data_IF_389223521061
#
_entry.id   IF_389223521061
#
_cell.length_a   1.000
_cell.length_b   1.000
_cell.length_c   1.000
_cell.angle_alpha   90.00
_cell.angle_beta   90.00
_cell.angle_gamma   90.00
#
_symmetry.space_group_name_H-M   'P 1'
#
loop_
_entity.id
_entity.type
_entity.pdbx_description
1 polymer ?
#
# COMPACT_ATOMS: atom_id res chain seq x y z
N UNK A 1 21.02 -29.01 -12.21
CA UNK A 1 19.86 -28.89 -12.63
C UNK A 1 19.08 -28.08 -13.66
N UNK A 2 18.52 -28.06 -14.92
CA UNK A 2 17.62 -27.77 -15.53
C UNK A 2 16.26 -26.69 -14.82
N UNK A 3 16.36 -25.34 -14.95
CA UNK A 3 14.65 -25.35 -13.83
C UNK A 3 13.97 -25.57 -14.51
N UNK A 4 12.91 -26.13 -14.17
CA UNK A 4 11.51 -26.73 -15.40
C UNK A 4 10.55 -25.39 -14.57
N UNK A 5 10.91 -24.45 -14.44
CA UNK A 5 9.75 -22.83 -14.14
C UNK A 5 9.33 -22.53 -15.56
N UNK A 6 8.20 -22.34 -16.13
CA UNK A 6 7.59 -21.51 -17.06
C UNK A 6 8.28 -20.72 -17.66
N UNK A 7 8.47 -19.96 -18.36
CA UNK A 7 9.24 -18.98 -18.84
C UNK A 7 8.53 -17.78 -18.19
N UNK A 8 9.27 -16.79 -18.09
CA UNK A 8 8.99 -15.49 -17.76
C UNK A 8 7.99 -14.97 -16.20
N UNK A 9 8.36 -16.92 -15.85
CA UNK A 9 7.77 -16.60 -14.46
C UNK A 9 8.82 -15.65 -13.38
N UNK A 10 8.42 -15.14 -12.53
CA UNK A 10 8.98 -14.53 -11.69
C UNK A 10 9.53 -15.33 -10.49
N UNK A 11 9.14 -16.40 -10.16
CA UNK A 11 9.10 -17.68 -9.01
C UNK A 11 9.10 -18.91 -9.73
N UNK A 12 9.46 -19.68 -8.62
CA UNK A 12 9.00 -21.28 -8.80
C UNK A 12 7.37 -21.39 -7.99
N UNK A 13 7.02 -20.42 -7.56
CA UNK A 13 6.25 -21.08 -6.12
C UNK A 13 6.10 -19.23 -5.99
N UNK A 14 4.48 -18.96 -6.23
CA UNK A 14 4.27 -17.01 -6.27
C UNK A 14 3.04 -17.18 -5.18
N UNK A 15 2.94 -16.20 -4.45
CA UNK A 15 1.55 -16.12 -3.94
C UNK A 15 0.90 -15.27 -3.97
N UNK A 16 -0.13 -14.95 -4.65
CA UNK A 16 -1.07 -14.46 -5.11
C UNK A 16 -2.11 -13.68 -3.72
N UNK A 17 -2.81 -14.39 -3.42
CA UNK A 17 -3.21 -14.39 -2.26
C UNK A 17 -2.98 -14.64 -0.94
N UNK A 18 -3.37 -14.49 0.25
CA UNK A 18 -2.98 -14.76 1.52
C UNK A 18 -2.99 -16.31 1.52
N UNK A 19 -1.89 -17.18 1.87
CA UNK A 19 -2.96 -18.86 1.48
C UNK A 19 -2.65 -19.07 0.27
N UNK A 20 -2.79 -17.89 -1.44
CA UNK A 20 -2.84 -18.70 -2.04
C UNK A 20 -1.97 -18.36 -3.24
N UNK A 21 -1.22 -19.69 -3.85
CA UNK A 21 -0.30 -20.16 -4.17
C UNK A 21 -0.41 -20.37 -5.79
N UNK A 22 0.64 -19.62 -7.09
CA UNK A 22 0.67 -19.89 -7.81
C UNK A 22 1.80 -20.91 -8.16
N UNK A 23 1.93 -22.02 -8.66
CA UNK A 23 2.83 -22.99 -8.85
C UNK A 23 3.49 -23.29 -10.14
N UNK A 24 4.64 -22.69 -10.59
CA UNK A 24 5.38 -22.19 -12.16
C UNK A 24 6.35 -23.23 -12.26
N UNK A 25 6.21 -23.89 -11.72
CA UNK A 25 7.97 -25.43 -11.34
C UNK A 25 6.66 -26.09 -10.89
N UNK A 26 6.78 -27.02 -11.82
CA UNK A 26 5.58 -28.88 -11.58
C UNK A 26 6.98 -29.59 -10.91
N UNK A 27 8.09 -29.18 -10.73
CA UNK A 27 9.02 -30.37 -9.17
C UNK A 27 8.29 -29.71 -8.31
N UNK A 28 7.80 -28.85 -7.50
CA UNK A 28 7.15 -28.57 -6.54
C UNK A 28 6.24 -29.64 -5.90
N UNK A 29 5.87 -30.88 -6.99
CA UNK A 29 4.71 -31.44 -6.22
C UNK A 29 4.77 -32.62 -5.01
N UNK A 30 5.75 -33.00 -4.80
CA UNK A 30 6.74 -33.43 -3.85
C UNK A 30 6.37 -32.65 -2.79
N UNK A 31 7.00 -31.78 -2.28
CA UNK A 31 7.04 -30.51 -1.33
C UNK A 31 6.05 -30.33 -0.73
N UNK A 32 5.00 -30.00 -1.66
CA UNK A 32 3.47 -29.35 -1.08
C UNK A 32 2.42 -30.42 -1.06
N UNK A 33 3.20 -32.53 -1.00
CA UNK A 33 1.74 -32.80 -0.70
C UNK A 33 1.81 -32.92 0.54
N UNK A 34 0.34 -32.82 0.95
CA UNK A 34 -0.17 -32.50 2.39
C UNK A 34 -0.14 -31.22 3.04
N UNK A 35 0.38 -30.28 3.11
CA UNK A 35 0.28 -28.76 3.29
C UNK A 35 -0.88 -28.34 2.62
N UNK A 36 -1.54 -28.67 1.85
CA UNK A 36 -2.79 -28.09 1.51
C UNK A 36 -3.34 -28.31 -0.16
N UNK A 37 -4.70 -27.43 -0.41
CA UNK A 37 -4.94 -27.76 -1.31
C UNK A 37 -4.44 -27.30 -2.52
N UNK A 38 -4.56 -28.20 -3.91
CA UNK A 38 -4.32 -28.34 -5.50
C UNK A 38 -5.22 -28.10 -5.99
N UNK A 39 -5.34 -27.30 -6.85
CA UNK A 39 -6.46 -27.07 -8.04
C UNK A 39 -5.93 -26.38 -9.32
N UNK A 40 -5.37 -27.65 -10.45
CA UNK A 40 -4.55 -27.72 -11.48
C UNK A 40 -2.75 -26.44 -10.74
N UNK A 41 -2.86 -25.37 -11.35
CA UNK A 41 -1.64 -24.42 -10.91
C UNK A 41 -1.47 -23.94 -9.74
N UNK A 42 -2.97 -23.77 -8.77
CA UNK A 42 -3.51 -23.15 -7.85
C UNK A 42 -2.85 -23.98 -6.69
N UNK A 43 -2.64 -23.59 -5.63
CA UNK A 43 -2.24 -24.26 -4.16
C UNK A 43 -2.59 -23.30 -2.93
N UNK A 44 -3.81 -24.22 -2.43
CA UNK A 44 -3.87 -23.45 -1.33
C UNK A 44 -3.19 -23.87 -0.18
N UNK A 45 -2.39 -23.32 0.68
CA UNK A 45 -2.07 -24.17 1.74
C UNK A 45 -3.25 -23.48 3.06
N UNK A 46 -3.63 -24.79 3.61
CA UNK A 46 -4.08 -25.01 4.86
C UNK A 46 -3.65 -25.80 5.49
N UNK A 47 -2.27 -26.00 5.96
CA UNK A 47 -1.09 -26.09 7.13
C UNK A 47 -1.23 -24.65 8.13
N UNK A 48 -0.92 -24.98 9.22
CA UNK A 48 -0.43 -23.98 9.85
C UNK A 48 0.66 -23.58 9.39
N UNK A 49 2.21 -24.34 8.91
CA UNK A 49 3.47 -24.20 9.61
C UNK A 49 3.78 -23.54 7.98
N UNK A 50 3.42 -22.45 7.30
CA UNK A 50 3.64 -22.02 6.68
C UNK A 50 5.04 -21.57 6.21
N UNK A 51 5.95 -21.28 7.77
CA UNK A 51 7.09 -21.33 7.42
C UNK A 51 8.16 -22.18 7.51
N UNK A 52 7.47 -23.22 7.99
CA UNK A 52 8.17 -24.40 7.50
C UNK A 52 8.00 -24.88 6.44
N UNK A 53 6.97 -24.88 5.55
CA UNK A 53 6.71 -25.37 4.15
C UNK A 53 7.81 -24.07 3.25
N UNK A 54 8.03 -22.67 3.40
CA UNK A 54 8.68 -21.74 2.93
C UNK A 54 10.20 -22.34 3.33
N UNK A 55 11.07 -22.67 4.41
CA UNK A 55 12.07 -22.91 5.01
C UNK A 55 12.70 -24.40 3.62
N UNK A 56 11.66 -25.03 3.94
CA UNK A 56 11.60 -26.40 3.03
C UNK A 56 12.04 -26.11 1.36
N UNK A 57 11.08 -25.76 0.68
CA UNK A 57 11.72 -24.97 -0.17
C UNK A 57 12.75 -24.15 -0.64
N UNK A 58 12.86 -23.17 0.36
CA UNK A 58 14.46 -22.41 -0.46
C UNK A 58 15.48 -23.68 0.33
N UNK A 59 15.45 -24.73 1.08
CA UNK A 59 16.52 -25.61 1.30
C UNK A 59 16.50 -26.64 0.08
N UNK A 60 15.48 -26.50 -0.91
CA UNK A 60 15.73 -27.60 -2.34
C UNK A 60 15.86 -26.17 -3.40
N UNK A 61 16.26 -25.48 -2.92
CA UNK A 61 16.43 -24.33 -3.62
C UNK A 61 15.41 -23.81 -4.63
N UNK A 62 14.38 -23.83 -4.62
CA UNK A 62 12.89 -23.36 -5.09
C UNK A 62 13.15 -21.86 -4.52
N UNK A 63 12.67 -20.89 -5.64
CA UNK A 63 12.85 -19.33 -5.76
C UNK A 63 10.90 -19.42 -5.58
N UNK A 64 10.93 -19.10 -3.67
CA UNK A 64 9.71 -18.58 -3.69
C UNK A 64 9.46 -17.11 -3.61
N UNK A 65 8.31 -16.04 -3.99
CA UNK A 65 8.02 -14.65 -3.62
C UNK A 65 6.43 -14.65 -3.00
N UNK A 66 6.56 -14.56 -2.10
CA UNK A 66 5.96 -14.02 -1.29
C UNK A 66 5.19 -12.80 -1.40
N UNK A 67 3.72 -12.91 -0.78
CA UNK A 67 3.34 -11.04 -0.96
C UNK A 67 4.19 -10.37 0.40
N UNK A 68 4.92 -10.90 1.50
CA UNK A 68 5.12 -10.04 2.30
C UNK A 68 7.07 -9.92 1.57
N UNK A 69 7.52 -10.11 0.44
CA UNK A 69 8.35 -9.80 -0.57
C UNK A 69 8.16 -8.56 -1.22
N UNK A 70 7.55 -8.85 -1.66
CA UNK A 70 6.30 -7.70 -2.73
C UNK A 70 6.33 -6.19 -1.67
N UNK A 71 5.88 -6.61 -0.56
CA UNK A 71 5.84 -5.15 0.47
C UNK A 71 7.07 -4.96 0.88
N UNK A 72 8.18 -6.03 1.11
CA UNK A 72 9.63 -5.45 1.16
C UNK A 72 10.29 -4.89 0.36
N UNK A 73 9.85 -5.16 -1.52
CA UNK A 73 10.55 -4.32 -2.10
C UNK A 73 10.04 -2.77 -2.65
N UNK A 74 8.68 -3.08 -1.85
CA UNK A 74 7.99 -1.75 -2.56
C UNK A 74 8.72 -0.32 -1.84
N UNK A 75 8.82 1.17 -2.59
CA UNK A 75 9.30 2.18 -2.54
C UNK A 75 9.31 2.45 -0.92
N UNK A 76 10.19 2.79 -0.20
CA UNK A 76 9.76 3.74 1.61
C UNK A 76 9.10 5.07 1.04
N UNK A 77 8.63 5.75 1.72
CA UNK A 77 8.46 7.08 1.89
C UNK A 77 9.98 7.71 1.93
N UNK A 78 10.26 9.13 1.50
CA UNK A 78 11.37 9.55 1.58
C UNK A 78 11.65 10.01 3.00
N UNK A 79 12.59 10.75 3.58
CA UNK A 79 13.37 11.45 4.75
C UNK A 79 12.97 12.55 4.85
N UNK A 80 11.63 13.48 5.00
CA UNK A 80 11.36 14.80 5.03
C UNK A 80 11.03 15.45 6.37
N UNK A 81 11.78 16.75 6.44
CA UNK A 81 10.96 17.50 7.44
C UNK A 81 10.24 18.93 6.86
N UNK A 82 9.17 19.20 7.25
CA UNK A 82 8.42 21.01 6.65
C UNK A 82 9.68 21.62 6.93
N UNK A 83 9.38 22.52 6.14
CA UNK A 83 10.41 24.10 5.43
C UNK A 83 9.61 25.02 6.20
N UNK A 84 10.31 26.27 6.17
CA UNK A 84 9.44 27.64 6.66
C UNK A 84 8.10 27.79 6.06
N UNK A 85 7.53 28.26 6.68
CA UNK A 85 6.02 28.36 6.02
C UNK A 85 6.09 29.78 5.11
N UNK A 86 5.42 29.65 3.93
CA UNK A 86 5.18 29.72 2.75
C UNK A 86 3.68 30.64 2.76
N UNK A 87 3.41 31.84 2.53
CA UNK A 87 2.02 32.20 1.61
C UNK A 87 2.18 32.26 0.29
N UNK A 88 1.30 31.59 0.03
CA UNK A 88 1.28 31.27 -2.15
C UNK A 88 -0.16 32.30 -1.99
N UNK A 89 0.00 32.71 -3.44
CA UNK A 89 -1.29 33.16 -4.01
C UNK A 89 -1.92 31.65 -4.71
N UNK A 90 -3.44 31.65 -4.59
CA UNK A 90 -3.94 30.70 -5.41
C UNK A 90 -5.21 31.50 -6.29
N UNK A 91 -5.57 30.50 -7.16
CA UNK A 91 -6.40 30.99 -8.12
C UNK A 91 -7.64 30.67 -7.73
N UNK A 92 -8.56 31.35 -8.05
CA UNK A 92 -9.98 31.28 -7.88
C UNK A 92 -10.39 29.63 -8.59
N UNK A 93 -11.82 29.38 -7.74
CA UNK A 93 -12.45 27.89 -8.19
C UNK A 93 -10.77 26.85 -8.58
N UNK A 94 -9.98 26.81 -7.56
CA UNK A 94 -8.75 25.77 -7.30
C UNK A 94 -9.64 25.35 -5.80
N UNK A 95 -9.59 23.84 -5.81
CA UNK A 95 -9.82 23.71 -4.44
C UNK A 95 -7.91 22.42 -3.90
N UNK A 96 -7.92 22.98 -2.76
CA UNK A 96 -6.44 22.37 -2.33
C UNK A 96 -7.00 21.61 -1.58
N UNK A 97 -6.09 20.13 -0.68
CA UNK A 97 -6.53 19.21 0.28
C UNK A 97 -4.85 18.92 0.56
N UNK A 98 -4.80 18.57 1.70
CA UNK A 98 -3.42 18.18 2.55
C UNK A 98 -3.87 16.22 2.89
N UNK A 99 -3.50 15.67 2.84
CA UNK A 99 -3.41 14.14 3.13
C UNK A 99 -3.89 14.38 4.83
N UNK A 100 -5.22 13.94 5.28
CA UNK A 100 -5.12 14.08 6.27
C UNK A 100 -5.91 12.55 6.88
N UNK A 101 -5.72 11.84 7.79
CA UNK A 101 -6.01 10.22 7.94
C UNK A 101 -7.26 10.24 8.92
N UNK A 102 -7.52 11.30 9.45
CA UNK A 102 -8.83 11.58 10.28
C UNK A 102 -9.99 12.31 9.46
N UNK A 103 -9.33 12.80 8.38
CA UNK A 103 -10.73 13.25 7.63
C UNK A 103 -11.33 11.87 6.56
N UNK A 104 -12.52 11.76 6.13
CA UNK A 104 -13.03 11.12 4.98
C UNK A 104 -12.33 10.93 3.97
N UNK A 105 -12.04 9.91 3.19
CA UNK A 105 -11.33 9.46 2.29
C UNK A 105 -9.76 10.03 2.30
N UNK A 106 -9.26 10.57 3.50
CA UNK A 106 -7.91 10.37 3.74
C UNK A 106 -7.53 11.88 3.24
N UNK A 107 -8.51 13.15 3.14
CA UNK A 107 -8.37 13.89 2.28
C UNK A 107 -8.93 15.60 3.39
N UNK A 108 -8.26 16.65 3.74
CA UNK A 108 -8.54 17.32 4.42
C UNK A 108 -8.46 18.38 3.53
N UNK A 109 -9.70 19.54 3.01
CA UNK A 109 -9.95 20.77 2.43
C UNK A 109 -9.11 21.84 3.06
N UNK A 110 -8.27 22.40 2.74
CA UNK A 110 -7.54 23.77 2.81
C UNK A 110 -8.40 24.80 2.48
N UNK A 111 -8.97 25.51 3.01
CA UNK A 111 -9.56 26.94 2.77
C UNK A 111 -8.72 27.82 2.47
N UNK A 112 -9.02 29.03 1.29
CA UNK A 112 -7.86 30.12 1.07
C UNK A 112 -8.20 30.95 2.22
N UNK A 113 -7.39 31.55 2.78
CA UNK A 113 -7.58 33.03 3.33
C UNK A 113 -8.73 34.12 1.97
N UNK A 114 -9.05 35.27 2.88
CA UNK A 114 -10.00 36.47 2.30
C UNK A 114 -9.29 37.03 1.18
N UNK A 115 -7.90 36.95 0.87
CA UNK A 115 -6.74 37.59 0.22
C UNK A 115 -6.72 36.68 -0.55
N UNK A 116 -6.90 35.49 -1.40
CA UNK A 116 -6.97 34.14 -2.02
C UNK A 116 -5.16 33.95 -1.52
N UNK A 117 -5.27 33.80 -0.45
CA UNK A 117 -3.71 32.84 -0.14
C UNK A 117 -3.84 32.12 0.92
N UNK A 118 -2.86 31.03 0.70
CA UNK A 118 -2.61 30.07 1.62
C UNK A 118 -1.73 29.69 2.30
N UNK A 119 -1.34 29.52 3.75
CA UNK A 119 0.10 29.90 4.41
C UNK A 119 0.16 27.98 4.69
N UNK A 120 1.72 27.33 4.04
CA UNK A 120 1.74 26.49 4.18
C UNK A 120 3.43 26.06 4.36
N UNK A 121 3.65 24.95 5.19
CA UNK A 121 5.47 24.78 5.31
C UNK A 121 5.64 24.60 3.78
N UNK A 122 7.18 24.72 3.83
CA UNK A 122 7.74 24.28 2.37
C UNK A 122 8.35 22.35 1.96
N UNK A 123 7.67 22.27 1.00
CA UNK A 123 7.88 20.65 1.04
C UNK A 123 6.19 20.21 1.20
N UNK A 124 5.41 20.74 1.93
CA UNK A 124 3.95 20.42 1.64
C UNK A 124 3.72 19.71 0.66
N UNK A 125 3.24 18.88 0.50
CA UNK A 125 2.17 18.02 -0.18
C UNK A 125 1.00 18.46 -0.52
N UNK A 126 0.39 18.84 -1.57
CA UNK A 126 -0.45 19.28 -1.48
C UNK A 126 -1.40 18.68 -3.17
N UNK A 127 -2.70 18.05 -2.73
CA UNK A 127 -3.65 17.43 -3.67
C UNK A 127 -4.51 18.93 -4.24
N UNK A 128 -4.20 19.03 -5.82
CA UNK A 128 -5.03 20.40 -5.66
C UNK A 128 -5.96 19.83 -7.21
N UNK A 129 -7.06 20.37 -7.25
CA UNK A 129 -7.90 20.23 -7.89
C UNK A 129 -8.58 21.84 -8.89
N UNK A 130 -8.71 21.53 -10.31
CA UNK A 130 -8.91 22.46 -11.09
C UNK A 130 -10.64 21.79 -11.86
N UNK A 131 -11.75 22.37 -11.08
CA UNK A 131 -13.01 22.44 -11.29
C UNK A 131 -13.10 20.89 -11.30
N UNK A 132 -14.13 20.21 -12.47
CA UNK A 132 -14.30 18.97 -12.23
C UNK A 132 -13.22 17.82 -12.93
N UNK A 133 -12.11 18.06 -12.95
CA UNK A 133 -11.16 17.10 -13.46
C UNK A 133 -10.61 16.76 -12.78
N UNK A 134 -9.84 15.72 -12.91
CA UNK A 134 -8.17 15.00 -12.20
C UNK A 134 -8.00 15.70 -10.67
N UNK A 135 -7.73 15.65 -9.87
CA UNK A 135 -6.94 16.20 -9.21
C UNK A 135 -5.03 15.54 -9.78
N UNK A 136 -4.37 16.84 -9.47
CA UNK A 136 -2.67 16.50 -9.36
C UNK A 136 -2.19 17.18 -8.23
N UNK A 137 -0.74 16.33 -7.83
CA UNK A 137 -0.40 16.81 -6.78
C UNK A 137 0.86 17.97 -6.99
N UNK A 138 1.09 18.75 -6.35
CA UNK A 138 2.08 20.08 -5.66
C UNK A 138 2.44 20.28 -4.91
N UNK A 139 4.03 20.13 -5.11
CA UNK A 139 4.87 20.78 -3.78
C UNK A 139 5.08 22.05 -3.30
N UNK A 140 4.62 22.64 -2.27
CA UNK A 140 5.58 23.85 -1.68
C UNK A 140 6.50 23.73 -1.86
N UNK A 141 7.36 25.42 -2.72
CA UNK A 141 8.28 25.96 -2.99
C UNK A 141 8.29 27.33 -2.45
N UNK A 142 9.98 27.73 -1.97
CA UNK A 142 9.96 28.44 -1.70
C UNK A 142 9.35 29.74 -2.52
N UNK A 143 9.39 29.76 -3.84
CA UNK A 143 8.56 30.47 -4.70
C UNK A 143 7.22 30.19 -5.60
N UNK A 144 6.71 29.34 -4.62
CA UNK A 144 5.12 28.82 -5.25
C UNK A 144 5.10 27.30 -5.34
N UNK A 145 4.67 26.49 -6.28
CA UNK A 145 4.00 25.05 -7.30
C UNK A 145 4.48 24.74 -7.45
N UNK A 146 5.58 23.38 -7.26
CA UNK A 146 5.72 22.33 -8.36
C UNK A 146 5.44 21.47 -8.31
N UNK A 147 5.04 20.86 -9.88
CA UNK A 147 4.39 19.51 -9.73
C UNK A 147 5.21 18.53 -9.69
N UNK A 148 4.71 17.52 -8.88
CA UNK A 148 5.27 16.04 -8.39
C UNK A 148 4.46 14.95 -8.76
N UNK A 149 5.07 13.80 -9.55
CA UNK A 149 4.39 12.42 -9.78
C UNK A 149 3.65 12.29 -8.85
N UNK A 150 2.63 11.36 -9.04
CA UNK A 150 1.50 10.92 -7.78
C UNK A 150 2.17 10.02 -7.10
N UNK A 151 2.87 9.20 -7.29
CA UNK A 151 3.39 8.34 -6.39
C UNK A 151 4.82 8.72 -5.87
N UNK A 152 5.31 9.50 -6.35
CA UNK A 152 6.35 10.77 -5.35
C UNK A 152 5.93 11.60 -4.33
N UNK A 153 4.49 11.91 -4.64
CA UNK A 153 3.82 12.80 -3.89
C UNK A 153 3.57 12.22 -2.24
N UNK A 154 2.44 10.89 -3.25
CA UNK A 154 1.70 10.26 -1.46
C UNK A 154 2.71 9.66 -1.11
N UNK A 155 4.27 9.18 -1.43
CA UNK A 155 4.85 8.39 -0.53
C UNK A 155 5.47 9.96 0.66
N UNK A 156 5.92 11.01 -0.05
CA UNK A 156 6.76 11.92 0.62
C UNK A 156 5.29 12.68 1.68
N UNK A 157 3.79 12.90 0.98
CA UNK A 157 2.11 13.43 1.93
C UNK A 157 2.54 12.12 3.47
N UNK A 158 2.73 10.71 3.29
CA UNK A 158 3.00 9.96 4.43
C UNK A 158 4.15 10.47 4.92
N UNK A 159 5.35 11.08 4.52
CA UNK A 159 6.54 10.74 5.41
C UNK A 159 6.41 11.96 6.27
N UNK A 160 4.92 13.17 5.48
CA UNK A 160 4.82 14.54 6.56
C UNK A 160 4.32 14.09 7.71
N UNK A 161 3.38 13.09 7.79
CA UNK A 161 2.50 12.78 9.02
C UNK A 161 2.83 12.63 10.09
N UNK A 162 2.85 13.48 10.89
CA UNK A 162 3.33 13.52 12.13
C UNK A 162 2.16 14.14 13.26
N UNK A 163 2.33 13.65 14.63
CA UNK A 163 2.57 12.06 14.73
C UNK A 163 2.60 10.58 13.96
N UNK A 164 3.14 9.56 14.18
CA UNK A 164 2.56 8.47 13.16
C UNK A 164 1.22 8.24 13.50
N UNK A 165 0.32 8.26 12.35
CA UNK A 165 -1.12 8.19 12.31
C UNK A 165 -1.57 6.56 13.16
N UNK A 166 -2.28 6.37 13.88
CA UNK A 166 -2.93 5.38 13.99
C UNK A 166 -4.20 5.11 12.90
N UNK A 167 -4.14 3.91 12.49
CA UNK A 167 -5.78 3.59 11.80
C UNK A 167 -6.32 2.67 12.65
N UNK A 168 -7.73 2.33 12.98
CA UNK A 168 -8.50 1.47 13.55
C UNK A 168 -9.22 0.48 12.04
N UNK A 169 -9.06 -0.57 12.70
CA UNK A 169 -10.02 -1.58 11.78
C UNK A 169 -10.64 -2.00 12.63
N UNK A 170 -12.64 -1.64 11.51
CA UNK A 170 -13.16 -2.25 12.32
C UNK A 170 -13.39 -3.42 12.04
N UNK A 171 -14.28 -4.77 13.18
CA UNK A 171 -14.94 -5.95 13.01
C UNK A 171 -15.38 -5.90 12.02
N UNK A 172 -15.61 -6.80 11.30
CA UNK A 172 -16.83 -7.18 10.35
C UNK A 172 -17.10 -8.93 10.27
N UNK A 173 -17.63 -9.65 10.39
CA UNK A 173 -18.02 -10.93 10.43
C UNK A 173 -16.92 -11.60 11.17
N UNK A 174 -16.12 -12.53 10.29
CA UNK A 174 -15.18 -13.10 10.96
C UNK A 174 -14.02 -12.41 10.63
N UNK A 175 -13.91 -11.25 9.77
CA UNK A 175 -12.53 -10.30 9.44
C UNK A 175 -12.68 -9.35 9.68
N UNK A 176 -12.22 -8.06 9.35
CA UNK A 176 -12.03 -6.80 9.66
C UNK A 176 -11.68 -5.70 8.50
N UNK A 177 -12.53 -4.52 8.39
CA UNK A 177 -12.51 -3.66 7.52
C UNK A 177 -11.43 -2.62 8.05
N UNK A 178 -10.64 -2.78 6.92
CA UNK A 178 -9.59 -1.20 6.28
C UNK A 178 -10.43 0.21 5.77
N UNK A 179 -10.76 0.97 5.95
CA UNK A 179 -10.93 2.32 5.33
C UNK A 179 -10.16 2.39 4.09
N UNK A 180 -10.65 2.96 3.30
CA UNK A 180 -10.46 3.45 1.91
C UNK A 180 -9.07 4.59 2.42
N UNK A 181 -7.99 4.13 1.81
CA UNK A 181 -6.88 5.12 2.00
C UNK A 181 -6.25 5.93 0.40
N UNK A 182 -5.75 7.07 0.15
CA UNK A 182 -4.77 7.23 -0.71
C UNK A 182 -3.48 6.49 -0.70
N UNK A 183 -3.23 5.70 -1.40
CA UNK A 183 -2.50 4.89 -1.65
C UNK A 183 -1.34 5.20 -2.60
N UNK A 184 -0.06 5.40 -3.50
CA UNK A 184 0.58 5.22 -3.83
C UNK A 184 -0.02 3.78 -4.98
N UNK A 185 0.02 4.16 -6.34
CA UNK A 185 -0.14 2.55 -7.06
C UNK A 185 0.76 1.80 -7.01
N UNK A 186 1.88 1.49 -6.17
CA UNK A 186 2.75 -0.15 -6.43
C UNK A 186 1.90 -0.70 -4.72
N UNK A 187 2.00 0.67 -4.17
CA UNK A 187 1.35 -0.02 -2.79
C UNK A 187 -0.46 -0.36 -2.84
N UNK A 188 -1.17 0.54 -3.25
CA UNK A 188 -2.68 -0.23 -3.77
C UNK A 188 -2.60 -1.74 -4.64
N UNK A 189 -1.55 -1.94 -5.65
CA UNK A 189 -1.77 -3.75 -6.47
C UNK A 189 -1.44 -4.09 -5.51
N UNK A 190 -0.68 -4.17 -4.59
CA UNK A 190 -0.25 -4.99 -3.38
C UNK A 190 -1.37 -5.40 -2.31
N UNK A 191 -1.98 -4.62 -2.16
CA UNK A 191 -3.32 -4.26 -1.32
C UNK A 191 -4.26 -5.10 -1.84
N UNK A 192 -4.45 -4.89 -3.21
CA UNK A 192 -5.50 -5.69 -4.12
C UNK A 192 -5.20 -7.19 -4.06
N UNK A 193 -3.88 -7.52 -3.38
CA UNK A 193 -4.02 -9.13 -3.34
C UNK A 193 -4.18 -9.62 -2.21
N UNK A 194 -4.22 -8.41 -1.10
CA UNK A 194 -4.00 -8.91 0.23
C UNK A 194 -5.59 -9.13 0.77
N UNK A 195 -6.14 -8.13 0.14
CA UNK A 195 -7.80 -7.80 0.73
C UNK A 195 -8.96 -7.35 -0.64
N UNK A 196 -10.01 -7.70 -0.21
CA UNK A 196 -10.94 -7.58 -1.49
C UNK A 196 -12.13 -6.22 -1.09
N UNK A 197 -12.42 -5.58 -1.93
CA UNK A 197 -13.39 -4.50 -1.92
C UNK A 197 -14.35 -5.04 -1.35
N UNK A 198 -14.91 -3.47 -0.65
CA UNK A 198 -15.98 -3.57 -0.05
C UNK A 198 -16.67 -2.08 0.00
N UNK A 199 -17.74 -2.05 0.01
CA UNK A 199 -18.53 -0.71 -0.01
C UNK A 199 -17.56 0.47 1.04
N UNK A 200 -17.76 -0.55 2.25
CA UNK A 200 -17.02 0.47 3.32
C UNK A 200 -15.35 0.48 3.40
N UNK A 201 -14.62 -0.12 2.31
CA UNK A 201 -13.18 0.21 2.35
C UNK A 201 -12.89 -1.45 1.87
N UNK A 202 -11.69 -1.98 2.71
CA UNK A 202 -11.13 -3.45 2.37
C UNK A 202 -11.24 -3.97 3.28
N UNK A 203 -12.24 -4.81 2.40
CA UNK A 203 -11.92 -6.78 3.70
C UNK A 203 -11.00 -7.87 3.76
N UNK A 204 -10.45 -7.31 4.90
CA UNK A 204 -9.31 -8.36 5.27
C UNK A 204 -10.25 -9.59 6.19
N UNK A 205 -9.93 -11.21 5.40
CA UNK A 205 -10.88 -12.16 5.57
C UNK A 205 -10.25 -12.83 6.81
N UNK A 206 -8.92 -12.42 6.77
CA UNK A 206 -7.94 -13.55 8.22
C UNK A 206 -7.38 -12.77 8.64
N UNK A 207 -6.70 -13.06 9.99
CA UNK A 207 -5.42 -12.97 10.69
C UNK A 207 -4.43 -12.49 10.01
N UNK A 208 -4.17 -13.38 8.64
CA UNK A 208 -2.91 -13.46 8.11
C UNK A 208 -3.10 -12.30 7.00
N UNK A 209 -4.17 -12.07 6.57
CA UNK A 209 -4.62 -10.89 6.26
C UNK A 209 -3.86 -9.76 6.74
N UNK A 210 -4.60 -9.69 7.82
CA UNK A 210 -4.81 -8.55 8.88
C UNK A 210 -2.94 -8.61 8.96
N UNK A 211 -2.01 -9.29 9.28
CA UNK A 211 -0.68 -9.25 9.36
C UNK A 211 0.00 -8.45 8.00
N UNK A 212 -0.17 -9.01 6.74
CA UNK A 212 -0.02 -8.35 5.95
C UNK A 212 -0.54 -6.76 5.26
N UNK A 213 -1.54 -6.46 5.92
CA UNK A 213 -2.27 -5.54 5.96
C UNK A 213 -1.11 -4.37 6.45
N UNK A 214 -0.78 -5.06 8.20
CA UNK A 214 -0.30 -4.38 8.60
C UNK A 214 1.18 -4.12 8.46
N UNK A 215 2.29 -4.74 8.28
CA UNK A 215 2.98 -5.00 7.24
C UNK A 215 3.27 -3.89 6.46
N UNK A 216 2.18 -3.81 4.75
CA UNK A 216 2.09 -2.78 4.02
C UNK A 216 2.14 -1.34 4.70
N UNK A 217 1.64 -1.27 5.58
CA UNK A 217 0.99 0.22 6.39
C UNK A 217 2.01 0.71 7.03
N UNK A 218 2.60 -0.06 7.48
CA UNK A 218 3.91 0.21 8.88
C UNK A 218 5.07 0.50 7.43
N UNK A 219 5.04 0.28 6.26
CA UNK A 219 5.96 0.56 5.28
C UNK A 219 5.64 2.44 5.44
N UNK A 220 4.40 2.64 5.53
CA UNK A 220 4.08 4.45 5.18
C UNK A 220 4.36 5.02 6.57
N UNK A 221 4.94 4.41 7.41
CA UNK A 221 4.70 4.96 9.05
C UNK A 221 3.25 4.79 9.38
N UNK A 222 2.64 4.02 9.30
CA UNK A 222 1.07 3.69 10.11
C UNK A 222 1.25 2.73 10.38
N UNK A 223 0.40 2.45 11.58
CA UNK A 223 0.32 1.89 12.74
C UNK A 223 -1.48 1.17 12.60
N UNK A 224 -1.88 0.11 12.43
CA UNK A 224 -3.07 -0.47 12.92
C UNK A 224 -3.47 -0.98 13.99
N UNK A 225 -4.66 -0.57 14.45
CA UNK A 225 -5.31 -0.80 15.87
C UNK A 225 -6.59 -1.63 15.73
N UNK A 226 -7.14 -2.58 16.36
CA UNK A 226 -7.73 -3.69 16.22
C UNK A 226 -9.31 -3.53 17.04
#
# INVERSE_FOLDING_TARGET
MVSRRRPGAPADFEEIQPNLFLIHNPALGPVLRGEGEREGFHFRLTSWRREGLLARLAQRSFVTLTIADRIAALPAPPSVVPGRLRTIPVQEKQQFSILDLAAPHGWRTIQPAADNTVTLPEGQIVRRRRGRGPADYVRVTATGWQTVPDDEALLTAYALLMPEPRLTLSPIGSGWLLPELPLPAPYRRVLHQIAQSHPDGWFLADAYACELAELLLRKLGLTLVR
#
